data_IF_486909381135
#
_entry.id   IF_486909381135
#
_cell.length_a   1.000
_cell.length_b   1.000
_cell.length_c   1.000
_cell.angle_alpha   90.00
_cell.angle_beta   90.00
_cell.angle_gamma   90.00
#
_symmetry.space_group_name_H-M   'P 1'
#
loop_
_entity.id
_entity.type
_entity.pdbx_description
1 polymer ?
#
# COMPACT_ATOMS: atom_id res chain seq x y z
N UNK A 1 -8.53 27.53 21.20
CA UNK A 1 -6.93 28.11 21.17
C UNK A 1 -6.48 26.72 21.49
N UNK A 2 -5.46 26.62 20.16
CA UNK A 2 -4.83 25.48 19.51
C UNK A 2 -3.52 25.07 19.74
N UNK A 3 -3.72 23.89 20.79
CA UNK A 3 -2.74 22.90 20.84
C UNK A 3 -2.23 22.11 20.02
N UNK A 4 -1.09 22.65 19.09
CA UNK A 4 -0.89 21.61 17.60
C UNK A 4 0.51 21.48 18.93
N UNK A 5 0.63 20.03 18.93
CA UNK A 5 1.53 19.60 19.92
C UNK A 5 3.05 19.81 19.13
N UNK A 6 3.75 20.13 20.15
CA UNK A 6 5.27 20.25 19.47
C UNK A 6 5.68 19.48 18.88
N UNK A 7 5.36 18.36 19.33
CA UNK A 7 6.23 16.83 18.69
C UNK A 7 5.93 16.60 17.69
N UNK A 8 4.27 17.03 16.79
CA UNK A 8 3.87 16.48 15.47
C UNK A 8 4.74 17.43 14.65
N UNK A 9 4.95 18.69 15.01
CA UNK A 9 6.23 19.69 14.21
C UNK A 9 7.46 19.06 13.69
N UNK A 10 8.20 18.35 15.56
CA UNK A 10 9.49 17.93 15.26
C UNK A 10 9.42 16.69 14.01
N UNK A 11 8.23 15.43 14.25
CA UNK A 11 8.48 14.44 13.61
C UNK A 11 8.39 15.04 12.32
N UNK A 12 7.57 15.99 11.47
CA UNK A 12 7.71 16.34 10.09
C UNK A 12 8.65 17.09 9.82
N UNK A 13 9.28 17.85 10.52
CA UNK A 13 10.76 18.21 10.12
C UNK A 13 11.80 16.93 9.63
N UNK A 14 11.61 16.46 10.91
CA UNK A 14 12.87 15.16 10.89
C UNK A 14 12.33 13.94 9.40
N UNK A 15 11.08 13.94 9.00
CA UNK A 15 10.87 13.02 8.10
C UNK A 15 11.61 13.87 6.67
N UNK A 16 10.74 15.48 6.66
CA UNK A 16 10.97 15.75 5.39
C UNK A 16 12.80 16.25 5.86
N UNK A 17 14.00 16.16 6.47
CA UNK A 17 15.41 16.42 6.16
C UNK A 17 15.85 14.47 6.24
N UNK A 18 14.96 13.68 6.41
CA UNK A 18 15.63 12.47 6.52
C UNK A 18 15.13 12.14 4.92
N UNK A 19 13.91 12.57 4.13
CA UNK A 19 13.64 12.38 2.71
C UNK A 19 14.95 13.21 2.07
N UNK A 20 15.37 14.25 2.39
CA UNK A 20 16.12 15.58 1.41
C UNK A 20 17.34 14.22 1.86
N UNK A 21 17.43 13.68 2.56
CA UNK A 21 19.34 12.94 2.98
C UNK A 21 19.16 11.89 1.94
N UNK A 22 18.05 11.33 2.19
CA UNK A 22 17.84 9.77 1.56
C UNK A 22 17.78 10.14 -0.23
N UNK A 23 17.44 11.60 -0.61
CA UNK A 23 16.93 11.95 -1.81
C UNK A 23 18.26 12.28 -2.52
N UNK A 24 19.68 13.35 -1.63
CA UNK A 24 20.44 13.34 -1.94
C UNK A 24 21.64 12.05 -2.01
N UNK A 25 21.60 11.03 -1.30
CA UNK A 25 22.71 10.04 -1.18
C UNK A 25 21.64 9.20 -2.29
N UNK A 26 20.76 9.50 -3.06
CA UNK A 26 20.09 8.79 -3.90
C UNK A 26 20.61 9.45 -5.43
N UNK A 27 20.57 10.62 -5.37
CA UNK A 27 20.95 11.64 -6.46
C UNK A 27 22.45 11.23 -6.83
N UNK A 28 23.41 11.43 -5.72
CA UNK A 28 24.69 11.09 -6.14
C UNK A 28 25.07 9.62 -6.54
N UNK A 29 24.34 8.84 -6.20
CA UNK A 29 24.46 7.36 -6.53
C UNK A 29 24.54 7.08 -8.11
N UNK A 30 23.09 8.00 -8.38
CA UNK A 30 22.68 8.34 -9.91
C UNK A 30 23.46 8.98 -10.94
N UNK A 31 24.25 10.14 -10.26
CA UNK A 31 25.27 10.78 -10.89
C UNK A 31 26.53 10.08 -10.89
N UNK A 32 27.00 9.20 -9.88
CA UNK A 32 28.28 8.49 -10.00
C UNK A 32 28.58 7.00 -10.63
N UNK A 33 27.29 6.86 -11.69
CA UNK A 33 26.22 5.81 -12.24
C UNK A 33 26.65 4.30 -11.36
N UNK A 34 26.36 4.30 -10.21
CA UNK A 34 25.93 3.26 -8.96
C UNK A 34 24.50 2.59 -9.11
N UNK A 35 23.96 2.77 -10.55
CA UNK A 35 22.28 2.32 -10.65
C UNK A 35 21.77 1.31 -10.28
N UNK A 36 23.12 0.27 -10.14
CA UNK A 36 23.17 -1.59 -10.11
C UNK A 36 23.15 -1.89 -8.33
N UNK A 37 23.26 -1.20 -7.54
CA UNK A 37 23.26 -2.20 -6.52
C UNK A 37 22.79 -1.77 -5.14
N UNK A 38 21.81 -1.05 -5.21
CA UNK A 38 20.52 -0.34 -4.15
C UNK A 38 19.26 -1.55 -4.49
N UNK A 39 19.55 -2.41 -4.05
CA UNK A 39 18.15 -2.66 -3.90
C UNK A 39 16.91 -2.17 -3.09
N UNK A 40 16.42 -0.85 -3.01
CA UNK A 40 15.94 -0.29 -2.65
C UNK A 40 14.10 -1.25 -1.96
N UNK A 41 13.88 -0.90 -0.84
CA UNK A 41 13.27 -2.62 0.02
C UNK A 41 11.81 -1.70 -0.54
N UNK A 42 11.14 -2.60 -1.26
CA UNK A 42 9.46 -2.72 -1.55
C UNK A 42 8.78 -2.94 -0.37
N UNK A 43 7.84 -2.25 -0.20
CA UNK A 43 6.87 -2.35 0.69
C UNK A 43 5.51 -2.80 -0.20
N UNK A 44 5.43 -4.23 -0.04
CA UNK A 44 4.56 -4.66 -0.62
C UNK A 44 3.14 -5.19 0.42
N UNK A 45 2.21 -4.02 0.41
CA UNK A 45 0.87 -4.36 1.21
C UNK A 45 -0.25 -5.97 1.04
N UNK A 46 -0.15 -6.52 2.02
CA UNK A 46 -1.10 -7.52 2.11
C UNK A 46 -2.11 -7.38 3.17
N UNK A 47 -2.94 -8.32 2.99
CA UNK A 47 -4.84 -7.84 3.55
C UNK A 47 -5.99 -8.33 2.79
N UNK A 48 -6.55 -8.53 4.49
CA UNK A 48 -7.67 -9.12 3.31
C UNK A 48 -8.71 -8.10 2.20
N UNK A 49 -9.64 -9.01 1.63
CA UNK A 49 -10.27 -7.55 0.89
C UNK A 49 -11.34 -6.50 1.95
N UNK A 50 -11.02 -5.45 1.70
CA UNK A 50 -12.07 -4.79 3.06
C UNK A 50 -11.23 -4.24 3.94
N UNK A 51 -9.72 -4.48 4.26
CA UNK A 51 -8.99 -4.41 5.41
C UNK A 51 -8.55 -3.18 5.58
N UNK A 52 -8.42 -2.06 4.00
CA UNK A 52 -8.15 -0.55 3.85
C UNK A 52 -7.05 -0.72 3.22
N UNK A 53 -5.76 -1.57 3.02
CA UNK A 53 -4.74 -1.70 2.22
C UNK A 53 -4.51 -0.43 1.06
N UNK A 54 -5.74 -0.34 0.52
CA UNK A 54 -5.75 0.91 -0.75
C UNK A 54 -5.62 2.49 0.33
N UNK A 55 -6.53 2.32 1.19
CA UNK A 55 -6.39 3.36 2.10
C UNK A 55 -5.29 3.99 2.98
N UNK A 56 -4.41 3.00 3.15
CA UNK A 56 -3.61 2.77 3.54
C UNK A 56 -2.48 3.11 2.72
N UNK A 57 -2.47 2.71 1.63
CA UNK A 57 -1.40 3.43 0.31
C UNK A 57 -1.95 4.57 -0.18
N UNK A 58 -3.09 5.12 -0.33
CA UNK A 58 -3.30 6.66 -0.73
C UNK A 58 -2.62 7.52 0.38
N UNK A 59 -3.05 6.92 1.88
CA UNK A 59 -2.49 8.19 3.09
C UNK A 59 -0.66 8.04 2.77
N UNK A 60 0.13 7.01 2.60
CA UNK A 60 1.44 7.11 2.28
C UNK A 60 1.58 7.95 1.41
N UNK A 61 0.91 7.65 0.32
CA UNK A 61 0.77 8.96 -0.98
C UNK A 61 0.52 10.34 -0.82
N UNK A 62 -0.34 10.38 0.13
CA UNK A 62 -1.03 11.56 0.57
C UNK A 62 -1.97 11.91 -0.39
N UNK A 63 -2.46 11.03 -1.75
CA UNK A 63 -3.19 10.93 -3.18
C UNK A 63 -4.23 10.15 -2.83
N UNK A 64 -5.91 10.67 -3.54
CA UNK A 64 -6.67 9.49 -3.92
C UNK A 64 -6.68 9.32 -5.30
N UNK A 65 -6.18 8.15 -5.85
CA UNK A 65 -5.56 8.07 -7.41
C UNK A 65 -6.02 6.49 -7.21
N UNK A 66 -6.07 5.42 -6.53
CA UNK A 66 -6.42 4.17 -6.88
C UNK A 66 -7.90 3.98 -6.86
N UNK A 67 -8.79 2.87 -7.88
CA UNK A 67 -9.53 2.85 -8.25
C UNK A 67 -10.36 1.94 -6.88
N UNK A 68 -11.82 2.33 -6.42
CA UNK A 68 -12.34 2.40 -5.80
C UNK A 68 -13.82 1.67 -5.91
N UNK A 69 -14.26 0.29 -5.31
CA UNK A 69 -15.44 -0.11 -5.46
C UNK A 69 -15.82 -1.20 -4.54
N UNK A 70 -16.95 -2.18 -5.05
CA UNK A 70 -17.32 -2.58 -4.34
C UNK A 70 -17.13 -4.23 -4.81
N UNK A 71 -16.46 -5.18 -4.06
CA UNK A 71 -15.57 -6.46 -4.50
C UNK A 71 -14.39 -6.17 -4.43
N UNK A 72 -13.60 -7.14 -5.74
CA UNK A 72 -12.52 -7.34 -5.65
C UNK A 72 -12.01 -5.78 -6.53
N UNK A 73 -10.94 -5.09 -6.01
CA UNK A 73 -10.90 -3.62 -6.62
C UNK A 73 -10.11 -3.44 -7.26
N UNK A 74 -8.84 -4.16 -6.76
CA UNK A 74 -7.51 -4.67 -7.39
C UNK A 74 -7.20 -5.63 -7.69
N UNK A 75 -7.59 -5.71 -9.08
CA UNK A 75 -7.54 -7.35 -10.09
C UNK A 75 -6.73 -7.58 -10.36
N UNK A 76 -5.13 -6.31 -10.21
CA UNK A 76 -3.82 -6.69 -10.66
C UNK A 76 -2.91 -6.51 -9.82
N UNK A 77 -1.44 -6.65 -9.92
CA UNK A 77 -0.46 -5.95 -8.43
C UNK A 77 -0.48 -4.71 -9.13
N UNK A 78 -0.57 -3.82 -8.03
CA UNK A 78 0.22 -2.65 -8.92
C UNK A 78 1.62 -1.85 -7.95
N UNK A 79 2.77 -2.37 -8.75
CA UNK A 79 3.76 -1.34 -8.65
C UNK A 79 3.55 0.50 -8.73
N UNK A 80 3.88 0.71 -7.50
CA UNK A 80 3.70 2.18 -7.54
C UNK A 80 4.90 2.65 -7.07
N UNK A 81 5.56 3.40 -8.13
CA UNK A 81 7.09 3.91 -7.73
C UNK A 81 6.67 5.15 -7.73
N UNK A 82 7.14 5.56 -6.58
CA UNK A 82 6.78 6.92 -6.02
C UNK A 82 8.52 7.47 -6.85
N UNK A 83 9.02 8.79 -7.09
CA UNK A 83 10.01 9.35 -7.66
C UNK A 83 10.68 10.72 -7.19
N UNK A 84 10.98 10.66 -6.13
CA UNK A 84 11.55 12.17 -5.53
C UNK A 84 11.90 13.11 -7.59
N UNK A 85 11.19 14.19 -7.54
CA UNK A 85 12.06 15.19 -8.47
C UNK A 85 12.21 16.85 -8.05
N UNK A 86 13.27 16.95 -7.71
CA UNK A 86 13.84 18.06 -6.86
C UNK A 86 12.71 19.14 -7.86
N UNK A 87 13.08 19.28 -8.67
CA UNK A 87 12.48 20.60 -10.00
C UNK A 87 11.07 19.99 -10.99
N UNK A 88 10.29 19.49 -10.01
CA UNK A 88 9.14 18.90 -10.76
C UNK A 88 8.13 20.16 -9.59
N UNK A 89 7.74 21.34 -10.62
CA UNK A 89 6.49 22.01 -9.97
C UNK A 89 5.23 21.56 -10.31
N UNK A 90 5.22 20.51 -11.31
CA UNK A 90 3.83 20.22 -11.11
C UNK A 90 3.95 18.31 -10.92
N UNK A 91 3.62 17.67 -10.14
CA UNK A 91 3.20 16.37 -9.79
C UNK A 91 2.51 15.75 -10.96
N UNK A 92 2.82 14.44 -11.71
CA UNK A 92 2.26 13.82 -13.12
C UNK A 92 2.67 12.30 -12.27
N UNK A 93 2.27 11.61 -13.49
CA UNK A 93 1.82 10.17 -13.34
C UNK A 93 2.46 9.67 -14.94
N UNK A 94 3.11 8.33 -14.73
CA UNK A 94 3.78 7.66 -16.18
C UNK A 94 3.17 6.03 -16.28
N UNK A 95 2.59 5.79 -17.21
CA UNK A 95 2.51 4.13 -16.88
C UNK A 95 3.44 3.41 -17.68
N UNK A 96 4.08 2.35 -17.14
CA UNK A 96 5.38 1.57 -18.11
C UNK A 96 4.49 0.99 -19.94
N UNK A 97 3.28 0.99 -19.85
CA UNK A 97 2.47 0.57 -20.94
C UNK A 97 2.80 1.30 -21.67
N UNK A 98 2.60 2.88 -21.56
CA UNK A 98 2.23 4.22 -21.94
C UNK A 98 2.96 5.06 -21.62
N UNK A 99 4.49 4.90 -21.88
CA UNK A 99 5.38 5.54 -21.50
C UNK A 99 5.60 7.36 -21.93
N UNK A 100 4.78 7.91 -23.20
CA UNK A 100 4.74 8.67 -23.99
C UNK A 100 3.66 9.59 -23.51
N UNK A 101 2.70 8.88 -22.60
CA UNK A 101 1.64 9.98 -21.80
C UNK A 101 1.73 9.79 -20.60
N UNK A 102 1.36 11.59 -20.20
CA UNK A 102 2.18 12.28 -18.96
C UNK A 102 0.60 12.53 -18.63
N UNK A 103 -0.02 11.79 -17.39
CA UNK A 103 -1.05 11.63 -16.63
C UNK A 103 -0.85 12.99 -15.48
N UNK A 104 -1.65 14.13 -15.36
CA UNK A 104 -1.31 14.93 -14.43
C UNK A 104 -2.31 15.29 -13.10
N UNK A 105 -3.48 14.54 -13.76
CA UNK A 105 -4.96 14.31 -13.46
C UNK A 105 -5.15 12.45 -12.24
N UNK A 106 -5.30 12.71 -11.29
CA UNK A 106 -4.87 11.81 -10.62
C UNK A 106 -6.49 10.78 -10.75
N UNK A 107 -7.60 11.57 -10.92
CA UNK A 107 -8.85 11.37 -11.59
C UNK A 107 -8.49 9.90 -12.83
N UNK A 108 -7.53 11.15 -14.04
CA UNK A 108 -7.20 9.69 -15.37
C UNK A 108 -6.54 8.67 -14.99
N UNK A 109 -5.17 8.93 -13.77
CA UNK A 109 -4.95 7.96 -13.45
C UNK A 109 -5.85 6.68 -13.08
N UNK A 110 -6.63 6.68 -11.94
CA UNK A 110 -7.76 5.95 -11.77
C UNK A 110 -8.20 5.16 -13.02
N UNK A 111 -8.98 6.13 -13.75
CA UNK A 111 -9.38 5.66 -14.66
C UNK A 111 -8.39 4.52 -15.92
N UNK A 112 -6.98 5.02 -16.69
CA UNK A 112 -6.41 4.51 -16.60
C UNK A 112 -6.05 3.29 -15.94
N UNK A 113 -5.89 2.71 -15.06
CA UNK A 113 -5.69 1.42 -14.19
C UNK A 113 -6.72 0.38 -13.98
N UNK A 114 -8.16 1.04 -14.25
CA UNK A 114 -8.95 0.26 -14.54
C UNK A 114 -9.42 0.31 -15.78
N UNK A 115 -9.08 0.87 -16.89
CA UNK A 115 -9.15 0.41 -18.49
C UNK A 115 -8.22 -0.74 -18.51
N UNK A 116 -6.54 -0.45 -18.31
CA UNK A 116 -5.58 -1.66 -18.33
C UNK A 116 -6.20 -2.88 -17.77
N UNK A 117 -7.21 -2.90 -16.63
CA UNK A 117 -7.06 -3.84 -16.21
C UNK A 117 -8.28 -4.95 -16.67
N UNK A 118 -9.34 -3.91 -17.46
CA UNK A 118 -10.00 -4.24 -18.30
C UNK A 118 -9.83 -5.50 -19.46
N UNK A 119 -8.80 -4.20 -20.24
CA UNK A 119 -8.17 -4.54 -21.39
C UNK A 119 -7.48 -6.08 -21.56
N UNK A 120 -7.04 -6.23 -20.04
CA UNK A 120 -6.17 -7.08 -19.74
C UNK A 120 -7.05 -8.92 -18.74
N UNK A 121 -7.93 -8.62 -18.38
CA UNK A 121 -8.59 -9.24 -17.90
C UNK A 121 -10.14 -9.11 -18.44
N UNK A 122 -10.42 -10.32 -19.45
CA UNK A 122 -11.78 -10.29 -19.99
C UNK A 122 -13.12 -10.41 -18.99
N UNK A 123 -12.94 -11.33 -18.38
CA UNK A 123 -13.64 -12.09 -17.30
C UNK A 123 -13.91 -11.32 -16.18
N UNK A 124 -14.83 -10.77 -16.06
CA UNK A 124 -15.18 -9.49 -15.11
C UNK A 124 -14.83 -9.88 -13.68
N UNK A 125 -14.59 -10.82 -12.82
CA UNK A 125 -14.19 -10.71 -11.50
C UNK A 125 -12.58 -12.14 -11.46
N UNK A 126 -12.06 -11.99 -12.86
CA UNK A 126 -11.00 -12.94 -12.46
C UNK A 126 -9.80 -11.84 -12.20
N UNK A 127 -8.72 -12.30 -11.62
CA UNK A 127 -7.36 -11.40 -10.97
C UNK A 127 -6.28 -11.90 -12.30
N UNK A 128 -4.96 -11.10 -12.34
CA UNK A 128 -3.90 -11.66 -13.46
C UNK A 128 -2.65 -11.20 -12.45
N UNK A 129 -1.23 -11.86 -12.56
CA UNK A 129 -0.50 -11.75 -11.59
C UNK A 129 0.35 -10.51 -12.36
N UNK A 130 0.12 -10.53 -13.94
CA UNK A 130 0.70 -9.62 -14.90
C UNK A 130 0.52 -7.87 -13.71
N UNK A 131 1.56 -7.63 -13.17
CA UNK A 131 1.52 -6.13 -12.56
C UNK A 131 1.23 -4.68 -13.79
N UNK A 132 0.74 -4.08 -13.03
CA UNK A 132 0.57 -2.77 -13.60
C UNK A 132 1.93 -1.93 -13.16
N UNK A 133 2.57 -1.16 -13.92
CA UNK A 133 3.87 -0.23 -13.26
C UNK A 133 3.39 1.20 -13.63
N UNK A 134 3.56 2.11 -12.69
CA UNK A 134 2.72 3.20 -12.44
C UNK A 134 4.53 3.87 -11.30
N UNK A 135 4.31 5.07 -12.66
CA UNK A 135 5.58 5.99 -12.02
C UNK A 135 4.89 6.94 -11.45
N UNK A 136 5.00 7.80 -10.22
CA UNK A 136 4.17 8.84 -9.64
C UNK A 136 5.82 10.06 -9.41
N UNK A 137 5.95 11.00 -10.33
CA UNK A 137 7.24 11.74 -9.99
C UNK A 137 6.31 13.03 -9.05
N UNK A 138 6.88 13.36 -7.77
CA UNK A 138 6.59 14.99 -7.08
C UNK A 138 8.00 15.10 -6.63
N UNK A 139 8.07 16.50 -5.74
CA UNK A 139 8.82 16.83 -5.07
C UNK A 139 8.40 16.55 -3.95
N UNK A 140 7.20 15.75 -3.23
CA UNK A 140 6.56 15.70 -1.64
C UNK A 140 6.59 14.38 -1.37
N UNK A 141 7.34 13.56 -2.34
CA UNK A 141 7.60 12.36 -1.38
C UNK A 141 8.79 11.23 -1.62
N UNK A 142 8.98 10.76 -1.06
CA UNK A 142 10.38 9.76 -0.87
C UNK A 142 10.48 8.75 -2.20
N UNK A 143 11.79 8.68 -2.77
CA UNK A 143 11.67 7.49 -3.93
C UNK A 143 11.83 6.19 -2.85
N UNK A 144 10.53 5.97 -3.92
CA UNK A 144 9.84 4.72 -2.69
C UNK A 144 9.13 3.37 -3.70
N UNK A 145 9.41 2.22 -3.39
CA UNK A 145 8.68 0.97 -4.50
C UNK A 145 7.41 0.62 -3.59
N UNK A 146 5.99 1.20 -3.80
CA UNK A 146 5.03 0.41 -3.11
C UNK A 146 4.48 -0.91 -4.22
N UNK A 147 3.92 -1.54 -3.71
CA UNK A 147 3.10 -2.89 -4.22
C UNK A 147 1.70 -3.04 -3.91
N UNK A 148 0.49 -2.95 -4.39
CA UNK A 148 -0.80 -2.95 -4.11
C UNK A 148 -0.81 -4.59 -4.50
N UNK A 149 -2.05 -5.28 -3.93
CA UNK A 149 -1.89 -6.93 -4.43
C UNK A 149 -3.53 -6.52 -4.05
N UNK A 150 -3.93 -7.63 -4.93
CA UNK A 150 -5.30 -7.70 -4.20
C UNK A 150 -5.94 -8.57 -2.99
N UNK A 151 -7.06 -8.45 -2.63
CA UNK A 151 -7.03 -8.81 -0.74
C UNK A 151 -7.59 -9.58 -0.95
N UNK A 152 -6.72 -11.03 0.24
CA UNK A 152 -7.13 -11.74 -0.09
C UNK A 152 -8.60 -12.32 0.50
N UNK A 153 -9.38 -13.33 -0.16
CA UNK A 153 -10.43 -14.30 -0.23
C UNK A 153 -10.34 -15.17 0.20
N UNK A 154 -11.89 -15.63 0.84
CA UNK A 154 -12.21 -17.06 1.83
C UNK A 154 -12.81 -17.72 0.82
N UNK A 155 -13.81 -17.09 0.28
CA UNK A 155 -14.90 -17.47 -0.13
C UNK A 155 -14.79 -16.75 -1.41
N UNK A 156 -14.81 -17.53 -2.91
CA UNK A 156 -15.38 -17.03 -4.43
C UNK A 156 -16.90 -16.37 -3.74
N UNK A 157 -17.06 -15.26 -4.51
CA UNK A 157 -17.85 -14.60 -4.63
C UNK A 157 -18.98 -14.08 -6.29
N UNK A 158 -20.07 -14.47 -6.52
CA UNK A 158 -20.79 -13.98 -7.82
C UNK A 158 -20.21 -14.99 -8.97
N UNK A 159 -19.75 -14.84 -9.68
CA UNK A 159 -19.18 -14.87 -10.87
C UNK A 159 -17.33 -15.12 -10.77
N UNK A 160 -16.72 -15.13 -10.03
CA UNK A 160 -15.37 -15.06 -9.34
C UNK A 160 -15.08 -17.21 -10.06
N UNK A 161 -13.67 -17.55 -10.33
CA UNK A 161 -13.55 -18.48 -10.51
C UNK A 161 -13.12 -19.43 -9.02
N UNK A 162 -13.68 -20.68 -9.52
CA UNK A 162 -13.48 -21.37 -8.03
C UNK A 162 -12.06 -21.16 -6.93
N UNK A 163 -10.70 -21.37 -8.04
CA UNK A 163 -9.57 -21.32 -7.68
C UNK A 163 -9.13 -19.54 -7.53
N UNK A 164 -9.87 -18.65 -7.39
CA UNK A 164 -9.68 -17.75 -6.97
C UNK A 164 -8.92 -17.08 -5.67
N UNK A 165 -9.24 -17.59 -4.89
CA UNK A 165 -8.61 -17.52 -3.57
C UNK A 165 -6.82 -18.37 -3.66
N UNK A 166 -7.01 -19.46 -4.11
CA UNK A 166 -5.39 -19.84 -4.32
C UNK A 166 -4.46 -19.25 -5.39
N UNK A 167 -4.94 -18.58 -6.65
CA UNK A 167 -4.30 -17.28 -7.18
C UNK A 167 -3.89 -16.26 -6.78
N UNK A 168 -4.97 -15.78 -5.49
CA UNK A 168 -4.38 -14.33 -4.45
C UNK A 168 -3.69 -14.67 -3.78
N UNK A 169 -3.70 -15.91 -3.11
CA UNK A 169 -2.40 -16.13 -2.07
C UNK A 169 -1.03 -16.39 -2.87
N UNK A 170 -1.08 -16.98 -4.11
CA UNK A 170 0.18 -17.79 -5.08
C UNK A 170 0.46 -16.31 -5.38
N UNK A 171 -0.23 -15.41 -5.70
CA UNK A 171 0.35 -13.44 -6.27
C UNK A 171 1.07 -13.02 -4.95
N UNK A 172 0.03 -12.53 -4.01
CA UNK A 172 0.77 -12.31 -2.98
C UNK A 172 2.50 -13.12 -2.31
N UNK A 173 2.09 -14.23 -2.11
CA UNK A 173 3.68 -14.99 -1.43
C UNK A 173 4.76 -14.74 -2.50
N UNK A 174 4.49 -14.51 -3.73
CA UNK A 174 5.52 -14.08 -4.80
C UNK A 174 6.04 -13.09 -5.04
N UNK A 175 5.40 -11.93 -4.34
CA UNK A 175 5.92 -10.55 -3.98
C UNK A 175 6.49 -10.69 -2.21
N UNK A 176 6.30 -11.09 -1.60
CA UNK A 176 6.69 -11.12 -0.24
C UNK A 176 7.54 -12.06 -0.28
N UNK A 177 7.71 -13.17 -0.47
CA UNK A 177 9.27 -13.85 -0.86
C UNK A 177 10.25 -13.16 -1.37
N UNK A 178 10.33 -12.31 -1.87
CA UNK A 178 11.73 -11.40 -1.75
C UNK A 178 11.89 -10.84 -0.45
N UNK A 179 13.10 -11.40 -0.11
CA UNK A 179 13.92 -11.13 1.18
C UNK A 179 13.92 -9.49 1.56
N UNK A 180 14.06 -8.64 0.29
CA UNK A 180 14.22 -7.27 0.60
C UNK A 180 12.88 -6.61 0.79
N UNK A 181 11.86 -7.17 0.84
CA UNK A 181 10.37 -6.85 0.57
C UNK A 181 10.17 -6.36 2.02
N UNK A 182 9.61 -5.40 2.67
CA UNK A 182 8.87 -5.10 3.89
C UNK A 182 7.37 -4.96 3.54
N UNK A 183 7.21 -6.56 4.66
CA UNK A 183 5.47 -6.60 4.46
C UNK A 183 4.69 -5.50 5.29
N UNK A 184 3.71 -5.23 4.60
CA UNK A 184 2.62 -4.76 5.59
C UNK A 184 1.68 -4.91 5.29
N UNK A 185 1.15 -5.81 6.24
CA UNK A 185 0.58 -6.75 7.03
C UNK A 185 -0.98 -5.79 7.52
N UNK A 186 -1.84 -5.49 6.46
CA UNK A 186 -2.73 -4.56 6.84
C UNK A 186 -4.28 -5.80 7.43
N UNK A 187 -4.61 -5.20 8.82
CA UNK A 187 -5.69 -6.07 9.54
C UNK A 187 -6.79 -5.03 9.65
N UNK A 188 -7.86 -5.39 9.72
CA UNK A 188 -8.60 -4.39 10.55
C UNK A 188 -9.01 -4.72 11.89
N UNK A 189 -9.20 -3.82 13.27
CA UNK A 189 -8.69 -3.90 14.73
C UNK A 189 -10.18 -4.51 15.43
N UNK A 190 -11.63 -4.31 14.35
CA UNK A 190 -12.65 -4.97 14.83
C UNK A 190 -13.04 -6.37 14.65
N UNK A 191 -11.78 -6.95 13.87
CA UNK A 191 -11.51 -8.51 13.99
C UNK A 191 -10.50 -8.58 14.67
N UNK A 192 -10.35 -10.06 15.34
CA UNK A 192 -9.61 -10.62 16.76
C UNK A 192 -8.36 -10.92 15.19
N UNK A 193 -7.15 -10.77 15.45
CA UNK A 193 -5.54 -10.49 14.58
C UNK A 193 -5.29 -12.05 14.79
N UNK A 194 -5.70 -12.45 15.59
CA UNK A 194 -5.35 -14.24 15.67
C UNK A 194 -5.99 -14.95 14.20
N UNK A 195 -6.73 -14.33 13.66
CA UNK A 195 -7.57 -14.25 12.53
C UNK A 195 -7.39 -13.86 11.09
N UNK A 196 -6.19 -13.12 11.34
CA UNK A 196 -5.81 -12.39 10.47
C UNK A 196 -4.73 -13.05 9.11
N UNK A 197 -5.54 -13.13 7.86
CA UNK A 197 -4.68 -14.08 6.76
C UNK A 197 -3.57 -13.29 6.42
N UNK A 198 -3.46 -12.36 6.14
CA UNK A 198 -2.23 -11.20 6.00
C UNK A 198 -0.61 -11.65 6.80
N UNK A 199 -1.30 -11.94 8.03
CA UNK A 199 -0.25 -12.04 8.87
C UNK A 199 0.34 -13.73 9.68
N UNK A 200 -0.91 -14.71 8.60
CA UNK A 200 -0.74 -16.09 8.76
C UNK A 200 -0.50 -15.86 7.14
N UNK A 201 -0.21 -15.62 6.19
CA UNK A 201 0.67 -15.54 5.02
C UNK A 201 1.80 -14.91 5.10
N UNK A 202 1.83 -13.72 5.69
CA UNK A 202 3.31 -13.25 5.89
C UNK A 202 4.44 -14.40 6.94
N UNK A 203 3.86 -15.14 7.66
CA UNK A 203 4.65 -16.12 8.92
C UNK A 203 5.18 -17.39 7.68
N UNK A 204 4.79 -17.38 6.63
CA UNK A 204 5.24 -18.75 5.32
C UNK A 204 6.24 -18.14 4.86
N UNK A 205 6.58 -16.77 4.87
CA UNK A 205 7.99 -16.53 4.53
C UNK A 205 8.65 -15.40 5.08
N UNK A 206 8.41 -15.08 6.39
CA UNK A 206 8.69 -14.32 7.37
C UNK A 206 8.59 -14.72 8.48
N UNK A 207 8.55 -16.15 9.20
CA UNK A 207 8.24 -17.15 10.55
C UNK A 207 8.71 -16.26 11.45
N UNK A 208 10.05 -15.49 11.86
CA UNK A 208 10.31 -14.46 12.76
C UNK A 208 9.67 -12.65 12.99
N UNK A 209 8.94 -13.10 11.68
CA UNK A 209 8.13 -11.41 11.54
C UNK A 209 9.31 -10.25 11.75
N UNK A 210 10.49 -10.67 10.92
CA UNK A 210 11.38 -10.04 10.97
C UNK A 210 11.35 -8.62 10.40
N UNK A 211 10.78 -8.40 8.85
CA UNK A 211 10.12 -7.25 7.99
C UNK A 211 9.24 -7.18 7.69
N UNK A 212 8.38 -8.08 8.49
CA UNK A 212 6.52 -7.77 8.52
C UNK A 212 6.44 -6.34 9.92
N UNK A 213 5.57 -5.48 9.07
CA UNK A 213 4.69 -4.75 9.70
C UNK A 213 3.60 -4.68 9.92
N UNK A 214 2.58 -4.53 10.95
CA UNK A 214 1.19 -4.79 10.88
C UNK A 214 0.76 -3.89 11.35
N UNK A 215 -0.43 -3.16 10.33
CA UNK A 215 -1.16 -2.44 10.25
C UNK A 215 -2.49 -2.43 10.81
N UNK A 216 -2.97 -1.40 12.05
CA UNK A 216 -4.30 -1.87 12.71
C UNK A 216 -4.98 -0.86 11.53
N UNK A 217 -6.22 -1.53 10.89
CA UNK A 217 -7.23 -0.23 10.50
C UNK A 217 -8.34 -0.23 10.95
N UNK A 218 -9.69 0.63 10.90
CA UNK A 218 -10.74 0.77 11.33
C UNK A 218 -10.47 0.72 13.01
N UNK A 219 -9.90 1.29 13.58
CA UNK A 219 -9.59 1.24 15.19
C UNK A 219 -10.58 2.11 16.06
N UNK A 220 -11.23 2.44 15.29
CA UNK A 220 -12.80 3.91 15.47
C UNK A 220 -13.88 2.96 15.69
N UNK A 221 -13.76 1.79 14.62
CA UNK A 221 -15.05 0.46 14.70
C UNK A 221 -15.17 -0.38 15.63
N UNK A 222 -13.88 -0.11 16.31
CA UNK A 222 -14.04 -1.41 17.67
C UNK A 222 -15.27 -1.36 18.42
N UNK A 223 -15.67 -2.74 18.98
CA UNK A 223 -16.68 -2.93 20.01
C UNK A 223 -16.04 -2.16 21.37
N UNK A 224 -17.52 -1.23 21.82
CA UNK A 224 -17.33 -0.68 23.02
C UNK A 224 -16.82 -2.06 24.19
N UNK A 225 -15.64 -1.83 24.97
CA UNK A 225 -14.88 -2.56 25.55
C UNK A 225 -14.17 -3.32 25.30
N UNK A 226 -13.47 -3.76 23.78
CA UNK A 226 -12.59 -4.05 23.20
C UNK A 226 -11.03 -3.24 23.20
N UNK A 227 -10.20 -3.54 23.25
CA UNK A 227 -9.29 -2.77 23.03
C UNK A 227 -8.18 -3.10 22.32
N UNK A 228 -6.54 -2.26 21.64
CA UNK A 228 -5.85 -3.00 20.95
C UNK A 228 -4.59 -2.92 21.73
N UNK A 229 -4.25 -2.54 23.11
CA UNK A 229 -3.49 -2.11 24.06
C UNK A 229 -2.14 -3.64 23.86
N UNK A 230 -3.17 -4.96 24.45
CA UNK A 230 -2.27 -6.02 24.16
C UNK A 230 -1.86 -6.21 22.98
N UNK A 231 -1.89 -5.57 21.94
CA UNK A 231 -1.73 -6.12 20.36
C UNK A 231 -0.13 -5.08 20.24
N UNK A 232 -0.53 -3.71 20.64
CA UNK A 232 0.31 -2.69 20.63
C UNK A 232 2.01 -2.92 21.89
N UNK A 233 1.00 -3.61 22.60
CA UNK A 233 2.10 -3.92 23.28
C UNK A 233 3.22 -5.32 23.44
N UNK A 234 2.67 -5.93 21.82
CA UNK A 234 3.16 -6.92 21.61
C UNK A 234 3.20 -8.19 22.49
N UNK A 235 2.02 -8.16 23.20
CA UNK A 235 1.35 -9.72 24.04
C UNK A 235 1.26 -10.61 23.34
N UNK A 236 -0.34 -10.41 22.48
CA UNK A 236 -0.83 -11.48 21.80
C UNK A 236 0.10 -11.80 20.62
N UNK A 237 0.94 -10.93 19.90
CA UNK A 237 1.70 -11.12 18.73
C UNK A 237 2.74 -10.02 18.79
N UNK A 238 4.20 -10.92 18.97
CA UNK A 238 5.27 -9.94 18.47
C UNK A 238 5.89 -9.45 17.16
N UNK A 239 5.50 -8.63 16.62
CA UNK A 239 6.62 -8.15 15.34
C UNK A 239 7.64 -7.17 15.52
N UNK A 240 9.27 -7.43 14.65
CA UNK A 240 10.03 -7.07 15.22
C UNK A 240 10.28 -5.30 15.15
N UNK A 241 9.38 -5.24 13.72
CA UNK A 241 9.23 -4.10 13.10
C UNK A 241 7.76 -2.95 14.30
N UNK A 242 6.96 -3.85 14.99
CA UNK A 242 5.74 -3.58 15.83
C UNK A 242 4.71 -3.55 15.05
N UNK A 243 3.39 -2.64 16.11
CA UNK A 243 2.28 -2.34 15.22
C UNK A 243 1.69 -1.25 14.97
N UNK A 244 1.59 -0.76 14.34
CA UNK A 244 1.07 0.66 14.21
C UNK A 244 -0.47 1.38 13.79
N UNK A 245 -1.24 1.30 14.53
CA UNK A 245 -2.80 1.51 14.53
C UNK A 245 -3.28 3.21 13.45
N UNK A 246 -4.01 2.89 12.46
CA UNK A 246 -4.11 3.78 11.42
C UNK A 246 -5.79 3.53 11.49
N UNK A 247 -6.53 5.36 11.33
CA UNK A 247 -7.25 5.70 11.06
C UNK A 247 -7.63 6.23 10.00
N UNK A 248 -8.59 5.57 9.13
CA UNK A 248 -8.83 5.91 7.79
C UNK A 248 -9.97 6.97 7.14
N UNK A 249 -10.20 8.03 6.48
CA UNK A 249 -11.53 8.57 6.15
C UNK A 249 -12.68 7.38 5.62
N UNK A 250 -13.57 6.84 5.97
CA UNK A 250 -14.81 6.25 5.79
C UNK A 250 -14.69 6.40 4.56
N UNK A 251 -15.59 5.53 3.76
CA UNK A 251 -16.15 5.85 1.88
C UNK A 251 -17.52 6.84 2.23
N UNK A 252 -18.39 6.96 3.38
CA UNK A 252 -19.23 8.36 3.38
C UNK A 252 -18.32 9.74 3.37
N UNK A 253 -17.12 9.24 4.08
CA UNK A 253 -16.18 11.01 4.34
C UNK A 253 -15.69 11.31 2.89
N UNK A 254 -15.39 10.36 2.06
CA UNK A 254 -14.76 10.59 0.87
C UNK A 254 -15.50 10.54 -0.28
N UNK A 255 -16.92 10.04 0.03
CA UNK A 255 -18.55 10.59 -0.96
C UNK A 255 -19.34 12.22 -0.67
N UNK A 256 -18.83 12.05 0.38
CA UNK A 256 -19.12 13.61 0.96
C UNK A 256 -18.28 14.97 0.47
N UNK A 257 -16.67 14.78 -0.33
CA UNK A 257 -15.98 15.82 -0.70
C UNK A 257 -16.24 15.49 -1.96
N UNK A 258 -17.16 15.07 -2.47
CA UNK A 258 -17.64 15.14 -4.18
C UNK A 258 -18.55 16.60 -4.40
N UNK A 259 -18.92 17.66 -3.13
CA UNK A 259 -19.54 18.41 -3.45
C UNK A 259 -18.91 19.95 -3.55
#
# INVERSE_FOLDING_TARGET
>A
MYFCNKEERNMHTTMDLLIEKINELQDICTENGISHTLDLPQIVVIGSQSSGKTSVLENIVGKDFLPRGSGIVTRRPLILQLIYTKDADEEYAVFNHCSTKIFRSFEAVRQEITDETNRHIKAKNDVSHVPITLKLYSSKVLTLTLVDLPGLVKVPTGDQPKNICLKIEEMCKRFISNKNAIILAVTAANVDISNSDALHLARTVDSCYERTIGVLTKVDLMDPGTDIVDVLAGRILTLKLGFVPVVNRGQNDIERKKS
#
